data_IF_198062148596
#
_entry.id   IF_198062148596
#
_cell.length_a   1.000
_cell.length_b   1.000
_cell.length_c   1.000
_cell.angle_alpha   90.00
_cell.angle_beta   90.00
_cell.angle_gamma   90.00
#
_symmetry.space_group_name_H-M   'P 1'
#
loop_
_entity.id
_entity.type
_entity.pdbx_description
1 polymer ?
#
# COMPACT_ATOMS: atom_id res chain seq x y z
N UNK A 1 14.96 -58.80 23.44
CA UNK A 1 16.14 -58.20 22.69
C UNK A 1 15.87 -57.49 21.58
N UNK A 2 15.25 -56.34 21.57
CA UNK A 2 15.66 -55.27 20.82
C UNK A 2 15.23 -55.30 18.95
N UNK A 3 13.90 -54.52 18.83
CA UNK A 3 14.12 -53.17 17.99
C UNK A 3 13.78 -53.76 16.94
N UNK A 4 12.89 -52.37 16.19
CA UNK A 4 13.16 -50.96 16.23
C UNK A 4 11.87 -50.48 15.56
N UNK A 5 11.32 -49.50 16.20
CA UNK A 5 10.29 -48.56 15.77
C UNK A 5 11.10 -47.73 14.72
N UNK A 6 10.15 -47.69 13.57
CA UNK A 6 10.52 -47.20 12.69
C UNK A 6 9.46 -45.82 12.76
N UNK A 7 10.20 -45.00 13.62
CA UNK A 7 9.38 -43.14 13.63
C UNK A 7 10.29 -42.93 12.47
N UNK A 8 9.00 -42.05 11.50
CA UNK A 8 9.53 -41.40 10.55
C UNK A 8 8.99 -39.78 11.05
N UNK A 9 10.46 -39.39 11.67
CA UNK A 9 10.01 -37.65 11.93
C UNK A 9 10.06 -37.27 10.73
N UNK A 10 9.09 -36.78 10.37
CA UNK A 10 8.83 -35.33 9.41
C UNK A 10 8.85 -34.40 9.89
N UNK A 11 10.38 -34.00 9.59
CA UNK A 11 10.31 -32.71 10.36
C UNK A 11 9.94 -31.76 9.49
N UNK A 12 9.53 -30.72 9.92
CA UNK A 12 8.45 -29.69 9.49
C UNK A 12 9.34 -28.49 9.49
N UNK A 13 10.09 -28.05 8.10
CA UNK A 13 10.63 -26.76 7.88
C UNK A 13 10.26 -25.70 8.36
N UNK A 14 9.73 -25.18 9.15
CA UNK A 14 8.91 -23.97 9.17
C UNK A 14 9.71 -22.75 8.59
N UNK A 15 9.54 -22.68 7.21
CA UNK A 15 10.13 -21.53 6.73
C UNK A 15 9.56 -20.27 7.42
N UNK A 16 10.65 -19.56 8.03
CA UNK A 16 10.45 -18.16 8.55
C UNK A 16 9.89 -16.82 7.49
N UNK A 17 9.36 -16.71 6.38
CA UNK A 17 9.46 -15.71 5.75
C UNK A 17 9.96 -14.46 6.65
N UNK A 18 10.71 -13.40 6.59
CA UNK A 18 9.98 -12.20 6.99
C UNK A 18 9.23 -11.85 6.98
N UNK A 19 8.07 -11.52 7.74
CA UNK A 19 7.14 -11.18 7.18
C UNK A 19 7.33 -9.43 6.96
N UNK A 20 7.53 -8.96 6.00
CA UNK A 20 7.33 -7.41 5.85
C UNK A 20 5.88 -6.89 5.99
N UNK A 21 5.51 -6.08 7.10
CA UNK A 21 4.81 -5.41 7.81
C UNK A 21 4.72 -4.50 7.34
N UNK A 22 3.21 -4.73 6.29
CA UNK A 22 2.58 -4.07 5.26
C UNK A 22 2.46 -2.81 6.46
N UNK A 23 2.94 -1.69 5.65
CA UNK A 23 2.93 -0.27 6.69
C UNK A 23 1.85 0.63 5.81
N UNK A 24 0.59 0.26 5.95
CA UNK A 24 -0.96 0.96 5.82
C UNK A 24 -1.04 1.71 6.68
N UNK A 25 -1.39 2.73 6.17
CA UNK A 25 -1.91 3.87 6.87
C UNK A 25 -3.22 4.28 6.40
N UNK A 26 -4.69 4.39 7.33
CA UNK A 26 -5.74 4.77 7.47
C UNK A 26 -5.80 5.88 7.19
N UNK A 27 -6.36 6.98 6.12
CA UNK A 27 -6.54 8.28 5.78
C UNK A 27 -7.88 8.65 6.00
N UNK A 28 -8.71 7.65 5.77
CA UNK A 28 -10.61 8.18 5.39
C UNK A 28 -11.20 7.62 4.73
N UNK A 29 -12.70 8.04 4.92
CA UNK A 29 -13.29 7.68 3.84
C UNK A 29 -14.23 8.38 2.67
N UNK A 30 -13.87 7.81 1.44
CA UNK A 30 -14.17 8.96 -0.02
C UNK A 30 -15.51 9.46 0.16
N UNK A 31 -16.07 10.12 -0.71
CA UNK A 31 -17.29 10.51 -0.72
C UNK A 31 -18.16 9.04 -1.44
N UNK A 32 -17.51 7.68 -1.83
CA UNK A 32 -18.28 6.67 -2.38
C UNK A 32 -18.60 6.32 -1.14
N UNK A 33 -18.63 6.54 0.06
CA UNK A 33 -18.37 5.82 0.99
C UNK A 33 -17.17 4.83 1.35
N UNK A 34 -16.08 4.46 0.59
CA UNK A 34 -14.94 3.47 0.27
C UNK A 34 -13.85 4.05 1.79
N UNK A 35 -13.61 3.28 1.90
CA UNK A 35 -11.67 3.75 2.91
C UNK A 35 -10.92 3.48 2.66
N UNK A 36 -10.12 4.74 2.61
CA UNK A 36 -8.82 5.07 1.79
C UNK A 36 -7.49 4.40 2.46
N UNK A 37 -6.67 3.88 2.31
CA UNK A 37 -5.47 3.50 2.73
C UNK A 37 -4.16 3.72 2.10
N UNK A 38 -3.19 4.09 2.68
CA UNK A 38 -1.57 4.72 1.98
C UNK A 38 -1.03 3.43 2.61
N UNK A 39 -0.22 2.66 1.50
CA UNK A 39 1.26 1.89 1.82
C UNK A 39 2.15 2.92 1.93
N UNK A 40 3.05 3.31 3.44
CA UNK A 40 3.97 4.67 3.51
C UNK A 40 5.28 3.67 3.18
N UNK A 41 5.64 2.64 3.00
CA UNK A 41 6.87 2.24 2.70
C UNK A 41 6.84 1.65 0.85
N UNK A 42 5.57 2.28 0.00
CA UNK A 42 5.75 2.52 -0.81
C UNK A 42 6.18 4.16 -1.49
N UNK A 43 6.46 4.83 -0.98
CA UNK A 43 5.83 6.27 -0.88
C UNK A 43 7.40 7.00 -1.26
N UNK A 44 7.95 7.13 -2.11
CA UNK A 44 9.06 7.46 -3.17
C UNK A 44 8.72 8.56 -4.11
N UNK A 45 10.28 9.62 -3.99
CA UNK A 45 10.31 10.40 -5.00
C UNK A 45 10.63 9.86 -6.34
N UNK A 46 10.24 10.33 -7.44
CA UNK A 46 10.21 10.11 -8.69
C UNK A 46 10.38 11.32 -9.70
N UNK A 47 10.23 11.05 -10.80
CA UNK A 47 10.68 11.98 -11.89
C UNK A 47 9.11 12.78 -11.85
N UNK A 48 7.85 11.91 -11.93
CA UNK A 48 7.27 12.44 -12.24
C UNK A 48 6.28 12.91 -11.56
N UNK A 49 6.82 13.02 -9.54
CA UNK A 49 6.73 13.78 -8.80
C UNK A 49 6.56 12.42 -7.71
N UNK A 50 5.65 12.30 -6.58
CA UNK A 50 5.92 11.73 -5.51
C UNK A 50 5.10 9.91 -5.66
N UNK A 51 5.71 9.08 -5.94
CA UNK A 51 5.41 7.66 -6.55
C UNK A 51 4.59 6.97 -4.93
N UNK A 52 3.47 6.47 -5.05
CA UNK A 52 2.45 5.76 -4.14
C UNK A 52 2.01 4.32 -4.56
N UNK A 53 1.33 3.90 -3.57
CA UNK A 53 0.55 2.68 -3.47
C UNK A 53 -0.69 3.32 -2.34
N UNK A 54 -2.16 3.19 -2.81
CA UNK A 54 -3.16 3.26 -1.84
C UNK A 54 -4.39 2.12 -2.33
N UNK A 55 -4.68 1.68 -1.30
CA UNK A 55 -5.89 1.10 -1.64
C UNK A 55 -7.71 1.86 -1.78
N UNK A 56 -8.53 1.54 -2.13
CA UNK A 56 -9.55 2.19 -1.95
C UNK A 56 -10.73 1.30 -2.58
N UNK A 57 -11.81 1.12 -1.13
CA UNK A 57 -12.73 -0.03 -1.58
C UNK A 57 -11.67 -1.56 -1.47
N UNK A 58 -12.11 -2.18 -2.74
CA UNK A 58 -11.76 -3.51 -2.46
C UNK A 58 -10.18 -3.33 -3.50
N UNK A 59 -9.65 -2.14 -4.17
CA UNK A 59 -8.96 -1.82 -4.96
C UNK A 59 -7.25 -1.38 -4.62
N UNK A 60 -6.06 -1.75 -4.67
CA UNK A 60 -5.11 -1.31 -4.82
C UNK A 60 -4.42 -0.47 -5.88
N UNK A 61 -3.86 0.64 -5.87
CA UNK A 61 -3.99 1.43 -7.04
C UNK A 61 -2.16 2.13 -6.71
N UNK A 62 -1.45 1.75 -7.80
CA UNK A 62 -0.14 2.36 -7.98
C UNK A 62 -0.49 3.86 -8.62
N UNK A 63 -0.14 4.99 -8.01
CA UNK A 63 0.08 6.17 -8.40
C UNK A 63 1.46 7.01 -8.25
N UNK A 64 1.02 8.55 -8.87
CA UNK A 64 2.32 9.43 -9.15
C UNK A 64 1.32 10.45 -8.03
N UNK A 65 1.81 11.18 -7.41
CA UNK A 65 1.48 12.44 -6.86
C UNK A 65 1.88 14.06 -7.45
N UNK A 66 0.86 14.46 -7.90
CA UNK A 66 1.56 15.81 -8.03
C UNK A 66 1.26 16.91 -6.67
N UNK A 67 2.35 17.13 -6.05
CA UNK A 67 2.35 17.45 -4.54
C UNK A 67 1.75 19.58 -5.23
N UNK A 68 2.32 20.12 -6.41
CA UNK A 68 2.18 21.35 -6.81
C UNK A 68 1.05 21.86 -7.66
N UNK A 69 0.40 20.58 -8.27
CA UNK A 69 -0.93 21.12 -9.05
C UNK A 69 -2.59 20.00 -7.92
N UNK A 70 -2.28 19.74 -6.62
CA UNK A 70 -2.88 18.90 -5.95
C UNK A 70 -3.60 17.79 -6.99
N UNK A 71 -2.78 16.98 -7.14
CA UNK A 71 -3.60 15.90 -8.31
C UNK A 71 -2.70 14.41 -7.77
N UNK A 72 -2.97 13.11 -8.41
CA UNK A 72 -2.37 12.07 -8.48
C UNK A 72 -2.74 11.81 -9.99
N UNK A 73 -2.01 10.58 -10.35
CA UNK A 73 -2.03 9.92 -11.57
C UNK A 73 -1.98 8.68 -11.47
N UNK A 74 -3.23 7.99 -11.57
CA UNK A 74 -3.32 6.60 -11.57
C UNK A 74 -2.77 5.46 -12.91
N UNK A 75 -1.89 4.87 -12.33
CA UNK A 75 -0.92 3.95 -13.09
C UNK A 75 -2.34 3.12 -14.63
N UNK A 76 -2.56 2.85 -13.64
CA UNK A 76 -3.88 1.27 -13.67
C UNK A 76 -4.67 1.77 -15.25
N UNK A 77 -5.01 3.09 -14.95
CA UNK A 77 -6.46 3.61 -15.26
C UNK A 77 -5.77 4.56 -16.95
N UNK A 78 -4.11 4.88 -16.32
CA UNK A 78 -3.69 6.18 -17.39
C UNK A 78 -4.52 7.26 -16.73
N UNK A 79 -5.15 7.81 -15.66
CA UNK A 79 -6.40 9.03 -15.62
C UNK A 79 -5.34 9.90 -14.67
N UNK A 80 -5.23 10.88 -14.76
CA UNK A 80 -5.11 11.84 -13.36
C UNK A 80 -6.62 12.48 -12.96
N UNK A 81 -6.59 12.07 -11.40
CA UNK A 81 -7.50 12.45 -10.34
C UNK A 81 -7.18 13.95 -9.60
N UNK A 82 -8.41 14.83 -9.16
CA UNK A 82 -8.08 15.55 -8.03
C UNK A 82 -9.14 15.40 -6.68
N UNK A 83 -8.67 15.91 -5.87
CA UNK A 83 -9.29 15.21 -4.48
C UNK A 83 -11.33 16.07 -4.84
N UNK A 84 -11.98 14.62 -4.57
CA UNK A 84 -12.98 15.06 -4.71
C UNK A 84 -14.19 15.02 -2.85
N UNK A 85 -12.94 14.82 -2.33
CA UNK A 85 -13.51 14.67 -0.64
C UNK A 85 -12.64 15.00 0.18
N UNK A 86 -12.58 15.35 1.44
CA UNK A 86 -11.48 15.62 2.84
C UNK A 86 -10.50 14.29 2.64
N UNK A 87 -11.11 12.89 2.64
CA UNK A 87 -10.16 11.89 2.62
C UNK A 87 -8.89 11.80 1.73
N UNK A 88 -9.20 12.09 0.33
CA UNK A 88 -8.86 12.12 -1.26
C UNK A 88 -7.66 13.72 -0.97
N UNK A 89 -8.33 14.63 -0.07
CA UNK A 89 -7.36 15.56 0.01
C UNK A 89 -6.19 15.36 1.34
N UNK A 90 -6.76 14.80 2.37
CA UNK A 90 -5.53 14.24 3.24
C UNK A 90 -4.89 13.19 2.77
N UNK A 91 -5.14 12.32 1.95
CA UNK A 91 -4.43 11.53 0.95
C UNK A 91 -3.49 12.49 0.62
N UNK A 92 -3.45 13.07 -0.38
CA UNK A 92 -2.35 13.76 -0.99
C UNK A 92 -1.66 14.89 -0.06
N UNK A 93 -2.28 15.27 1.27
CA UNK A 93 -1.67 15.65 1.56
C UNK A 93 -0.29 14.89 2.19
N UNK A 94 -0.68 13.93 3.05
CA UNK A 94 0.12 12.96 3.51
C UNK A 94 1.17 12.59 3.00
N UNK A 95 1.11 12.07 1.43
CA UNK A 95 2.11 11.72 0.73
C UNK A 95 2.77 12.75 0.40
N UNK A 96 2.39 13.49 0.33
CA UNK A 96 3.21 14.95 0.02
C UNK A 96 4.30 15.39 0.95
N UNK A 97 3.75 15.42 2.13
CA UNK A 97 4.79 15.03 3.02
C UNK A 97 5.95 14.47 3.56
N UNK A 98 5.07 13.28 3.61
CA UNK A 98 6.11 12.03 3.55
C UNK A 98 7.12 11.60 2.51
N UNK A 99 6.59 11.66 1.16
CA UNK A 99 7.64 11.87 0.02
C UNK A 99 8.58 13.40 -0.68
N UNK A 100 8.44 14.28 0.56
CA UNK A 100 9.17 15.47 0.33
C UNK A 100 10.56 15.05 0.94
#
# INVERSE_FOLDING_TARGET
>A
MVGVLMGAMVSLVTAVYPAWAENWVYIGKATTGEEIYVDADSISSAREGIRFVYSIGNETLQAAANCNNNTWYVLKYDTTYSPQSQATQDMLVYVCRVGS
#
